data_IF_685884040949
#
_entry.id   IF_685884040949
#
_cell.length_a   1.000
_cell.length_b   1.000
_cell.length_c   1.000
_cell.angle_alpha   90.00
_cell.angle_beta   90.00
_cell.angle_gamma   90.00
#
_symmetry.space_group_name_H-M   'P 1'
#
loop_
_entity.id
_entity.type
_entity.pdbx_description
1 polymer ?
#
# COMPACT_ATOMS: atom_id res chain seq x y z
N UNK A 1 -67.39 24.21 -17.72
CA UNK A 1 -66.88 23.21 -18.50
C UNK A 1 -65.66 23.53 -18.19
N UNK A 2 -64.77 22.73 -16.88
CA UNK A 2 -63.44 23.39 -15.96
C UNK A 2 -62.34 22.49 -17.06
N UNK A 3 -61.49 22.94 -17.60
CA UNK A 3 -60.94 22.18 -17.78
C UNK A 3 -59.48 22.30 -17.60
N UNK A 4 -59.00 20.76 -16.78
CA UNK A 4 -58.40 20.26 -15.58
C UNK A 4 -56.95 20.07 -16.24
N UNK A 5 -55.70 21.26 -16.45
CA UNK A 5 -54.11 20.55 -16.54
C UNK A 5 -54.09 20.43 -15.76
N UNK A 6 -53.36 19.23 -15.80
CA UNK A 6 -52.41 18.18 -15.16
C UNK A 6 -51.02 18.34 -15.92
N UNK A 7 -50.34 19.50 -14.89
CA UNK A 7 -48.66 19.39 -15.15
C UNK A 7 -47.83 18.58 -14.67
N UNK A 8 -47.91 17.48 -15.43
CA UNK A 8 -46.67 16.52 -15.04
C UNK A 8 -45.45 17.10 -14.93
N UNK A 9 -44.86 17.67 -13.63
CA UNK A 9 -43.60 17.95 -13.67
C UNK A 9 -42.79 16.31 -13.55
N UNK A 10 -41.83 16.17 -14.74
CA UNK A 10 -40.55 14.95 -14.77
C UNK A 10 -39.87 15.75 -13.67
N UNK A 11 -39.89 15.12 -12.52
CA UNK A 11 -38.38 15.02 -12.21
C UNK A 11 -37.53 13.84 -12.06
N UNK A 12 -36.77 14.79 -13.10
CA UNK A 12 -35.28 13.85 -13.95
C UNK A 12 -34.67 14.15 -12.45
N UNK A 13 -34.07 13.11 -11.44
CA UNK A 13 -33.42 12.86 -10.54
C UNK A 13 -32.47 11.84 -11.33
N UNK A 14 -31.44 13.07 -11.72
CA UNK A 14 -29.73 13.18 -12.47
C UNK A 14 -29.04 12.17 -11.08
N UNK A 15 -29.61 10.74 -11.04
CA UNK A 15 -28.74 9.97 -10.65
C UNK A 15 -26.90 10.28 -10.69
N UNK A 16 -26.65 11.01 -10.28
CA UNK A 16 -24.56 11.08 -10.40
C UNK A 16 -24.18 9.61 -9.60
N UNK A 17 -23.96 8.36 -10.72
CA UNK A 17 -23.78 7.19 -10.23
C UNK A 17 -22.39 7.45 -10.36
N UNK A 18 -21.44 7.61 -9.34
CA UNK A 18 -20.22 7.55 -8.74
C UNK A 18 -19.77 6.27 -8.71
N UNK A 19 -19.12 5.95 -9.91
CA UNK A 19 -18.42 4.76 -9.96
C UNK A 19 -17.42 4.64 -8.82
N UNK A 20 -17.97 3.90 -7.83
CA UNK A 20 -17.00 3.17 -6.69
C UNK A 20 -16.61 2.49 -7.53
N UNK A 21 -14.91 2.56 -8.10
CA UNK A 21 -14.45 1.48 -8.21
C UNK A 21 -14.36 0.49 -7.72
N UNK A 22 -15.27 -0.45 -7.45
CA UNK A 22 -15.38 -1.62 -6.49
C UNK A 22 -13.24 -2.14 -7.04
N UNK A 23 -12.43 -2.29 -5.69
CA UNK A 23 -11.68 -2.93 -6.44
C UNK A 23 -11.61 -4.26 -5.95
N UNK A 24 -11.38 -5.26 -7.25
CA UNK A 24 -11.02 -6.38 -7.15
C UNK A 24 -10.58 -7.31 -5.86
N UNK A 25 -11.01 -7.49 -4.98
CA UNK A 25 -10.62 -8.06 -3.92
C UNK A 25 -9.96 -10.10 -4.29
N UNK A 26 -9.95 -10.17 -5.23
CA UNK A 26 -9.33 -11.22 -5.92
C UNK A 26 -7.67 -11.31 -5.08
N UNK A 27 -7.78 -12.37 -4.58
CA UNK A 27 -6.65 -12.53 -3.85
C UNK A 27 -5.88 -12.77 -5.21
N UNK A 28 -4.00 -11.64 -4.72
CA UNK A 28 -2.57 -12.01 -5.92
C UNK A 28 -2.13 -13.32 -5.94
N UNK A 29 -1.79 -12.90 -7.05
CA UNK A 29 -0.67 -14.21 -7.51
C UNK A 29 1.05 -13.41 -7.72
N UNK A 30 1.89 -13.99 -7.86
CA UNK A 30 3.37 -14.23 -8.65
C UNK A 30 3.07 -13.55 -9.77
N UNK A 31 3.50 -12.58 -10.25
CA UNK A 31 3.06 -11.97 -11.78
C UNK A 31 2.04 -10.90 -12.32
N UNK A 32 0.84 -10.92 -11.20
CA UNK A 32 -0.37 -10.21 -11.34
C UNK A 32 -0.29 -8.73 -10.84
N UNK A 33 -0.81 -7.86 -11.85
CA UNK A 33 -0.74 -6.31 -12.02
C UNK A 33 -1.62 -6.04 -10.29
N UNK A 34 -0.86 -5.46 -9.76
CA UNK A 34 -1.40 -4.71 -8.47
C UNK A 34 -2.41 -3.92 -9.12
N UNK A 35 -3.59 -4.19 -7.89
CA UNK A 35 -4.58 -2.97 -8.60
C UNK A 35 -4.44 -1.87 -7.78
N UNK A 36 -4.96 -0.40 -8.24
CA UNK A 36 -4.97 0.82 -7.24
C UNK A 36 -5.48 0.13 -6.36
N UNK A 37 -4.70 1.17 -5.29
CA UNK A 37 -5.13 0.98 -3.92
C UNK A 37 -4.56 2.53 -3.27
N UNK A 38 -5.57 3.33 -2.45
CA UNK A 38 -5.22 4.64 -2.41
C UNK A 38 -4.88 3.98 -0.74
N UNK A 39 -3.90 5.08 -0.58
CA UNK A 39 -3.29 5.08 1.05
C UNK A 39 -3.19 6.82 1.14
N UNK A 40 -2.62 7.25 2.45
CA UNK A 40 -2.66 8.21 3.08
C UNK A 40 -0.95 8.84 3.42
N UNK A 41 -0.81 9.42 3.33
CA UNK A 41 0.75 10.13 4.28
C UNK A 41 0.37 10.50 5.28
N UNK A 42 1.38 11.26 6.32
CA UNK A 42 1.07 11.95 7.54
C UNK A 42 0.73 13.00 7.56
N UNK A 43 0.22 14.06 5.81
CA UNK A 43 -0.48 15.00 6.21
C UNK A 43 -1.68 14.73 5.57
N UNK A 44 -2.02 13.76 5.60
CA UNK A 44 -3.36 13.38 4.78
C UNK A 44 -3.48 13.36 3.21
N UNK A 45 -2.50 13.81 2.49
CA UNK A 45 -2.72 13.36 1.51
C UNK A 45 -2.87 11.49 0.55
N UNK A 46 -3.36 11.86 -0.62
CA UNK A 46 -3.69 10.77 -1.43
C UNK A 46 -2.64 10.29 -2.22
N UNK A 47 -2.03 8.79 -2.03
CA UNK A 47 -0.68 7.91 -2.84
C UNK A 47 -1.55 6.75 -3.06
N UNK A 48 -1.00 6.40 -4.27
CA UNK A 48 -1.34 5.13 -5.07
C UNK A 48 0.01 4.19 -5.31
N UNK A 49 0.26 3.32 -5.21
CA UNK A 49 1.41 1.94 -6.04
C UNK A 49 2.00 2.61 -7.08
N UNK A 50 0.95 2.88 -8.20
CA UNK A 50 1.27 3.84 -9.49
C UNK A 50 2.10 4.93 -9.54
N UNK A 51 2.69 5.49 -8.91
CA UNK A 51 3.16 6.76 -8.65
C UNK A 51 4.81 6.61 -8.53
N UNK A 52 5.12 4.80 -8.00
CA UNK A 52 6.20 4.30 -7.91
C UNK A 52 6.28 3.66 -9.29
N UNK A 53 6.25 3.63 -10.31
CA UNK A 53 6.29 2.74 -11.69
C UNK A 53 7.36 3.04 -12.05
N UNK A 54 8.11 2.25 -12.18
CA UNK A 54 9.37 2.66 -13.15
C UNK A 54 10.44 1.80 -11.97
N UNK A 55 10.26 2.01 -11.10
CA UNK A 55 11.17 1.16 -9.68
C UNK A 55 10.57 -0.03 -9.38
N UNK A 56 11.66 -0.90 -8.84
CA UNK A 56 10.91 -1.86 -8.04
C UNK A 56 10.52 -1.55 -6.02
N UNK A 57 9.49 -1.67 -5.98
CA UNK A 57 8.69 -1.64 -4.92
C UNK A 57 9.15 -2.34 -3.66
N UNK A 58 9.90 -1.81 -2.44
CA UNK A 58 9.64 -2.97 -1.55
C UNK A 58 8.42 -2.67 -0.21
N UNK A 59 7.62 -3.23 -0.47
CA UNK A 59 6.72 -2.91 0.78
C UNK A 59 6.69 -3.56 2.28
N UNK A 60 7.60 -3.11 3.23
CA UNK A 60 6.94 -3.28 4.56
C UNK A 60 5.71 -2.93 5.39
N UNK A 61 4.76 -4.09 5.35
CA UNK A 61 3.59 -4.33 5.81
C UNK A 61 3.80 -4.36 7.25
N UNK A 62 3.51 -3.16 8.27
CA UNK A 62 3.61 -3.17 9.78
C UNK A 62 2.69 -2.16 10.38
N UNK A 63 2.07 -2.19 11.75
CA UNK A 63 1.48 -2.10 12.82
C UNK A 63 2.11 -0.88 14.18
N UNK A 64 2.02 0.13 14.48
CA UNK A 64 3.10 0.46 15.44
C UNK A 64 2.68 -0.16 16.76
N UNK A 65 1.72 -1.79 17.13
CA UNK A 65 1.71 -2.33 18.22
C UNK A 65 2.24 -3.30 17.85
N UNK A 66 3.44 -3.68 16.72
CA UNK A 66 3.30 -5.27 16.01
C UNK A 66 4.86 -5.14 17.06
N UNK A 67 5.47 -5.90 17.65
CA UNK A 67 6.28 -5.85 18.39
C UNK A 67 7.12 -6.39 16.94
N UNK A 68 6.89 -7.52 16.44
CA UNK A 68 8.34 -8.32 15.56
C UNK A 68 8.29 -7.27 14.42
N UNK A 69 7.56 -6.59 13.77
CA UNK A 69 7.82 -5.68 13.11
C UNK A 69 8.79 -4.55 13.27
N UNK A 70 8.76 -3.93 14.64
CA UNK A 70 9.67 -3.05 15.45
C UNK A 70 11.27 -3.82 15.58
N UNK A 71 11.41 -4.62 15.57
CA UNK A 71 12.50 -5.39 15.22
C UNK A 71 13.10 -5.26 13.92
N UNK A 72 12.47 -5.78 13.02
CA UNK A 72 13.13 -5.76 11.35
C UNK A 72 13.59 -4.24 11.23
N UNK A 73 13.12 -3.13 11.68
CA UNK A 73 13.12 -1.83 11.14
C UNK A 73 14.77 -1.56 11.22
N UNK A 74 15.46 -1.61 12.33
CA UNK A 74 16.91 -1.60 12.36
C UNK A 74 17.55 -1.94 10.80
N UNK A 75 17.11 -3.31 10.41
CA UNK A 75 17.44 -4.36 9.62
C UNK A 75 17.10 -3.64 8.09
N UNK A 76 16.05 -3.03 8.20
CA UNK A 76 14.96 -2.35 6.64
C UNK A 76 15.96 -1.45 6.63
N UNK A 77 16.18 -0.06 7.68
CA UNK A 77 17.10 0.68 7.45
C UNK A 77 18.55 0.81 6.78
N UNK A 78 19.30 -0.60 7.66
CA UNK A 78 20.18 -0.67 7.13
C UNK A 78 20.36 -1.23 5.59
N UNK A 79 19.21 -2.61 4.83
CA UNK A 79 18.73 -3.29 3.75
C UNK A 79 18.42 -1.38 2.74
N UNK A 80 17.93 -0.28 3.25
CA UNK A 80 17.41 0.38 2.94
C UNK A 80 19.01 1.45 2.14
N UNK A 81 19.44 1.30 2.83
CA UNK A 81 21.08 2.29 3.20
C UNK A 81 21.79 1.69 1.94
N UNK A 82 21.91 -0.31 1.75
CA UNK A 82 22.68 -0.90 1.02
C UNK A 82 22.69 -0.68 -0.61
N UNK A 83 20.63 -0.08 -0.68
CA UNK A 83 20.38 -0.15 -1.91
C UNK A 83 20.22 1.25 -2.28
N UNK A 84 21.01 1.98 -1.87
CA UNK A 84 20.63 3.65 -1.91
C UNK A 84 21.63 3.68 -3.51
N UNK A 85 21.19 4.79 -4.10
CA UNK A 85 21.35 4.86 -5.65
C UNK A 85 20.76 3.50 -6.58
N UNK A 86 20.10 2.71 -5.95
CA UNK A 86 19.79 1.59 -7.10
C UNK A 86 18.20 1.54 -7.38
N UNK A 87 17.56 1.09 -8.14
CA UNK A 87 16.34 1.24 -9.33
C UNK A 87 15.38 0.60 -7.84
N UNK A 88 15.19 0.75 -6.77
CA UNK A 88 14.44 0.04 -5.54
C UNK A 88 14.08 1.29 -4.78
N UNK A 89 12.70 1.60 -4.47
CA UNK A 89 11.92 2.29 -3.42
C UNK A 89 11.53 1.25 -2.29
N UNK A 90 12.02 1.51 -1.04
CA UNK A 90 11.06 1.30 0.02
C UNK A 90 9.43 1.96 0.62
N UNK A 91 8.66 1.58 0.76
CA UNK A 91 7.92 2.05 1.95
C UNK A 91 7.32 1.11 3.01
N UNK A 92 6.93 1.66 3.91
CA UNK A 92 6.08 1.05 4.85
C UNK A 92 4.90 1.60 4.73
N UNK A 93 3.78 0.50 4.86
CA UNK A 93 2.53 0.40 5.03
C UNK A 93 2.04 0.24 6.05
N UNK A 94 1.40 1.18 6.64
CA UNK A 94 1.01 0.77 8.13
C UNK A 94 -0.42 0.28 8.10
N UNK A 95 -1.09 -0.49 9.20
CA UNK A 95 -2.60 -1.17 9.27
C UNK A 95 -3.02 -0.80 10.34
N UNK A 96 -2.54 0.13 11.03
CA UNK A 96 -2.65 0.81 12.11
C UNK A 96 -4.33 1.05 12.02
N UNK A 97 -5.63 0.30 12.84
CA UNK A 97 -6.77 1.59 12.75
C UNK A 97 -6.87 2.70 12.91
N UNK A 98 -5.89 3.15 13.78
CA UNK A 98 -6.04 4.61 14.16
C UNK A 98 -4.90 5.45 13.86
N UNK A 99 -5.09 6.52 13.41
CA UNK A 99 -3.89 7.40 12.47
C UNK A 99 -2.96 7.88 13.35
N UNK A 100 -3.80 8.16 14.53
CA UNK A 100 -2.35 8.91 15.77
C UNK A 100 -1.59 8.12 16.31
N UNK A 101 -1.70 6.79 16.17
CA UNK A 101 -1.31 5.77 16.63
C UNK A 101 -0.16 5.57 15.89
N UNK A 102 -0.59 5.36 14.46
CA UNK A 102 0.57 5.38 13.22
C UNK A 102 1.76 6.19 13.16
N UNK A 103 1.17 7.72 13.39
CA UNK A 103 1.44 8.93 13.24
C UNK A 103 2.80 8.80 14.61
N UNK A 104 2.35 8.46 15.67
CA UNK A 104 2.88 8.89 16.83
C UNK A 104 4.05 7.73 16.85
N UNK A 105 3.95 6.89 16.48
CA UNK A 105 5.22 5.38 15.95
C UNK A 105 6.06 6.23 15.25
N UNK A 106 5.78 6.80 13.78
CA UNK A 106 7.12 7.00 12.84
C UNK A 106 7.47 8.24 13.95
N UNK A 107 6.99 9.43 14.90
CA UNK A 107 7.50 10.36 15.91
C UNK A 107 8.84 9.73 16.54
N UNK A 108 8.06 8.86 17.27
CA UNK A 108 9.29 7.94 18.28
C UNK A 108 9.75 6.89 17.85
N UNK A 109 9.69 6.27 16.79
CA UNK A 109 10.53 5.50 16.09
C UNK A 109 11.57 6.00 15.61
N UNK A 110 11.54 7.30 14.53
CA UNK A 110 12.18 8.54 13.80
C UNK A 110 11.97 7.31 12.75
N UNK A 111 11.22 7.14 12.57
CA UNK A 111 11.01 6.01 11.06
C UNK A 111 11.02 7.21 9.75
N UNK A 112 11.83 7.48 9.23
CA UNK A 112 12.30 7.83 8.01
C UNK A 112 11.62 7.07 6.47
N UNK A 113 11.78 7.13 5.69
CA UNK A 113 11.57 7.37 4.47
C UNK A 113 10.27 7.16 3.76
N UNK A 114 9.74 6.44 2.83
CA UNK A 114 8.02 6.78 2.69
C UNK A 114 7.18 6.03 3.24
N UNK A 115 6.15 6.75 3.88
CA UNK A 115 5.54 5.82 4.61
C UNK A 115 3.98 6.20 4.53
N UNK A 116 3.52 5.24 4.41
CA UNK A 116 1.61 5.62 4.28
C UNK A 116 0.95 4.41 4.99
N UNK A 117 -0.60 4.65 5.23
CA UNK A 117 -1.42 4.53 6.21
C UNK A 117 -2.57 3.94 5.38
N UNK A 118 -3.12 2.72 5.63
CA UNK A 118 -4.22 2.36 4.65
C UNK A 118 -5.48 2.75 4.76
N UNK A 119 -5.44 3.66 5.68
CA UNK A 119 -6.79 4.37 6.21
C UNK A 119 -8.03 3.72 6.54
N UNK A 120 -7.93 2.61 7.29
CA UNK A 120 -8.96 1.34 7.04
C UNK A 120 -9.67 0.99 6.14
N UNK A 121 -9.04 1.11 4.83
CA UNK A 121 -8.91 0.10 3.89
C UNK A 121 -8.05 -1.25 3.73
N UNK A 122 -9.47 -1.98 3.96
CA UNK A 122 -8.36 -3.43 4.12
C UNK A 122 -8.43 -4.45 2.88
N UNK A 123 -8.68 -3.37 1.59
CA UNK A 123 -8.53 -4.26 0.93
C UNK A 123 -7.03 -4.68 -0.25
N UNK A 124 -6.07 -4.01 0.40
CA UNK A 124 -4.90 -4.28 -0.36
C UNK A 124 -4.39 -5.60 0.88
N UNK A 125 -4.56 -5.62 2.30
CA UNK A 125 -4.31 -6.56 2.98
C UNK A 125 -5.10 -7.98 2.44
N UNK A 126 -6.04 -7.93 2.13
CA UNK A 126 -7.51 -8.98 1.61
C UNK A 126 -6.28 -9.38 0.39
N UNK A 127 -6.34 -8.60 -0.96
CA UNK A 127 -5.31 -8.75 -1.93
C UNK A 127 -3.71 -9.56 -1.76
N UNK A 128 -3.41 -8.85 -0.94
CA UNK A 128 -1.73 -9.52 -0.61
C UNK A 128 -1.73 -11.07 0.39
N UNK A 129 -3.06 -11.29 1.11
CA UNK A 129 -3.30 -12.60 1.92
C UNK A 129 -2.09 -11.82 3.01
N UNK A 130 -1.78 -10.75 3.13
CA UNK A 130 -1.59 -10.10 4.99
C UNK A 130 -1.84 -9.77 5.50
N UNK A 131 -2.85 -11.29 6.18
CA UNK A 131 -3.09 -11.67 7.48
C UNK A 131 -2.66 -11.80 8.89
N UNK A 132 -1.12 -11.91 8.69
CA UNK A 132 -0.16 -11.74 9.66
C UNK A 132 1.09 -10.50 9.24
N UNK A 133 1.62 -9.61 9.91
CA UNK A 133 2.42 -9.03 10.16
C UNK A 133 3.91 -9.02 11.07
N UNK A 134 5.09 -8.71 10.83
CA UNK A 134 5.46 -8.11 9.54
C UNK A 134 5.22 -8.76 8.50
N UNK A 135 4.42 -8.34 7.32
CA UNK A 135 4.78 -8.73 5.87
C UNK A 135 5.45 -8.44 4.88
N UNK A 136 6.74 -8.29 4.51
CA UNK A 136 7.27 -8.28 2.80
C UNK A 136 6.88 -8.12 1.53
N UNK A 137 6.40 -7.64 0.56
CA UNK A 137 5.92 -7.74 -0.32
C UNK A 137 7.05 -7.14 -1.65
N UNK A 138 7.20 -7.62 -2.92
CA UNK A 138 7.86 -6.86 -3.81
C UNK A 138 7.07 -6.98 -5.19
N UNK A 139 7.44 -5.91 -5.57
CA UNK A 139 6.77 -5.35 -7.26
C UNK A 139 7.43 -5.33 -8.12
N UNK A 140 7.55 -5.13 -9.56
CA UNK A 140 8.76 -5.23 -10.46
C UNK A 140 8.46 -3.43 -10.99
N UNK A 141 9.16 -2.93 -11.80
CA UNK A 141 8.98 -1.48 -12.36
C UNK A 141 7.71 -1.19 -13.56
N UNK A 142 6.77 -2.92 -13.15
CA UNK A 142 5.60 -2.53 -14.21
C UNK A 142 4.46 -2.76 -12.97
N UNK A 143 4.68 -3.02 -11.72
CA UNK A 143 4.00 -2.88 -10.50
C UNK A 143 2.84 -4.21 -10.58
N UNK A 144 3.85 -5.32 -11.07
CA UNK A 144 3.42 -6.50 -11.00
C UNK A 144 4.14 -7.21 -9.74
N UNK A 145 3.29 -8.14 -9.31
CA UNK A 145 4.03 -8.62 -7.98
C UNK A 145 5.21 -9.99 -8.29
N UNK A 146 5.87 -9.48 -7.26
CA UNK A 146 7.76 -10.22 -7.87
C UNK A 146 7.49 -11.72 -6.60
N UNK A 147 6.97 -10.52 -5.38
CA UNK A 147 6.86 -11.63 -4.40
C UNK A 147 6.14 -11.33 -3.05
N UNK A 148 4.89 -11.97 -2.98
CA UNK A 148 3.97 -11.93 -2.13
C UNK A 148 4.16 -12.07 -0.49
N UNK A 149 5.01 -12.31 -0.12
CA UNK A 149 5.67 -12.92 1.04
C UNK A 149 7.44 -13.03 1.01
N UNK A 150 7.75 -11.63 1.01
CA UNK A 150 9.56 -12.35 0.79
C UNK A 150 9.88 -12.09 2.19
N UNK A 151 10.99 -12.69 1.90
CA UNK A 151 11.79 -12.54 3.37
C UNK A 151 12.57 -11.48 3.82
N UNK A 152 12.59 -11.30 5.25
CA UNK A 152 12.46 -10.66 6.16
C UNK A 152 13.66 -9.35 5.94
N UNK A 153 14.08 -8.27 6.13
CA UNK A 153 15.19 -7.63 6.49
C UNK A 153 16.00 -8.22 6.58
N UNK A 154 16.19 -8.61 8.07
CA UNK A 154 17.17 -9.21 8.97
C UNK A 154 17.88 -10.56 8.19
N UNK A 155 17.26 -11.05 7.45
CA UNK A 155 17.68 -12.30 7.17
C UNK A 155 18.54 -12.05 5.41
N UNK A 156 19.80 -12.54 5.57
CA UNK A 156 21.04 -12.15 4.42
C UNK A 156 20.45 -12.41 3.13
N UNK A 157 19.32 -13.55 2.79
CA UNK A 157 18.55 -13.92 1.44
C UNK A 157 17.89 -12.85 0.50
N UNK A 158 17.63 -11.67 1.45
CA UNK A 158 16.70 -11.16 1.15
C UNK A 158 17.67 -9.89 0.53
N UNK A 159 18.60 -9.07 1.05
CA UNK A 159 19.62 -8.82 0.15
C UNK A 159 20.19 -9.15 -1.05
N UNK A 160 20.42 -11.05 -0.79
CA UNK A 160 20.87 -11.36 -1.75
C UNK A 160 20.20 -11.17 -3.15
N UNK A 161 18.91 -11.29 -2.49
CA UNK A 161 17.58 -11.88 -4.12
C UNK A 161 17.68 -10.52 -4.61
N UNK A 162 17.50 -9.25 -3.42
CA UNK A 162 17.56 -7.80 -4.29
C UNK A 162 18.18 -7.70 -5.12
N UNK A 163 19.83 -7.55 -4.44
CA UNK A 163 20.77 -7.52 -5.94
C UNK A 163 20.86 -8.05 -6.69
N UNK A 164 19.99 -9.64 -7.21
CA UNK A 164 19.90 -10.35 -8.58
C UNK A 164 19.07 -9.67 -9.22
N UNK A 165 18.10 -8.86 -9.27
CA UNK A 165 17.08 -7.81 -9.58
C UNK A 165 17.42 -7.61 -10.99
N UNK A 166 16.99 -7.59 -12.18
CA UNK A 166 17.54 -6.91 -13.33
C UNK A 166 17.28 -5.41 -13.25
N UNK A 167 18.00 -4.53 -13.57
CA UNK A 167 18.32 -2.87 -13.59
C UNK A 167 17.88 -2.37 -12.38
N UNK A 168 18.13 -3.15 -10.86
CA UNK A 168 18.29 -2.76 -9.81
C UNK A 168 19.13 -1.77 -9.33
#
# INVERSE_FOLDING_TARGET
>A
RNLFFIVLMFFAVFQVMGSEKQVDTTELKKGDKCPEFVFKDARGKEHTLSELKGKYVFIDVWASWCYPCRKEYPYLQELEKKMEGKNIVFIGISCDHIEWRWTGALKMGKMGGVQWWIAGNESFLKAFRADRIPRFILLDPKGRVLELNMTRPSDSETEKYLLKLKKI
#
